data_IF_938955529629
#
_entry.id   IF_938955529629
#
_cell.length_a   1.000
_cell.length_b   1.000
_cell.length_c   1.000
_cell.angle_alpha   90.00
_cell.angle_beta   90.00
_cell.angle_gamma   90.00
#
_symmetry.space_group_name_H-M   'P 1'
#
loop_
_entity.id
_entity.type
_entity.pdbx_description
1 polymer ?
#
# COMPACT_ATOMS: atom_id res chain seq x y z
N UNK A 1 25.29 46.51 13.96
CA UNK A 1 25.24 44.93 13.83
C UNK A 1 23.94 45.10 12.34
N UNK A 2 24.08 45.12 11.42
CA UNK A 2 23.08 45.44 10.26
C UNK A 2 22.66 43.95 9.97
N UNK A 3 21.31 43.15 10.66
CA UNK A 3 20.68 42.16 10.62
C UNK A 3 20.69 41.86 8.82
N UNK A 4 21.03 40.91 8.20
CA UNK A 4 20.79 40.12 7.29
C UNK A 4 19.53 39.88 7.35
N UNK A 5 18.67 40.15 6.72
CA UNK A 5 17.17 40.02 6.11
C UNK A 5 17.48 38.92 5.30
N UNK A 6 17.57 37.45 5.66
CA UNK A 6 17.18 36.19 4.73
C UNK A 6 16.47 36.73 3.33
N UNK A 7 16.65 36.75 2.21
CA UNK A 7 15.89 37.26 1.14
C UNK A 7 14.60 36.16 1.64
N UNK A 8 13.70 36.90 0.66
CA UNK A 8 12.47 36.41 0.81
C UNK A 8 12.07 35.79 -0.14
N UNK A 9 11.73 34.25 -0.48
CA UNK A 9 12.09 33.59 -1.22
C UNK A 9 10.78 33.80 -2.15
N UNK A 10 10.49 34.24 -3.15
CA UNK A 10 9.71 34.92 -4.06
C UNK A 10 8.72 33.45 -4.61
N UNK A 11 7.37 34.11 -4.88
CA UNK A 11 6.42 32.67 -4.99
C UNK A 11 7.01 32.92 -6.45
N UNK A 12 6.64 31.64 -6.97
CA UNK A 12 6.66 31.30 -8.59
C UNK A 12 5.83 32.21 -9.08
N UNK A 13 5.74 32.41 -10.41
CA UNK A 13 4.84 33.43 -11.12
C UNK A 13 3.94 32.26 -12.00
N UNK A 14 2.90 32.51 -12.05
CA UNK A 14 1.96 31.61 -13.11
C UNK A 14 2.41 31.48 -14.24
N UNK A 15 2.18 30.58 -15.15
CA UNK A 15 2.70 30.48 -16.41
C UNK A 15 1.94 29.04 -17.38
N UNK A 16 1.16 29.49 -18.22
CA UNK A 16 0.67 28.74 -19.06
C UNK A 16 1.06 27.56 -19.69
N UNK A 17 0.33 26.18 -20.10
CA UNK A 17 0.43 24.98 -20.39
C UNK A 17 1.83 25.07 -22.04
N UNK A 18 1.64 26.41 -22.53
CA UNK A 18 3.31 26.56 -23.48
C UNK A 18 3.78 26.42 -23.18
N UNK A 19 4.13 27.82 -22.01
CA UNK A 19 5.34 28.50 -21.03
C UNK A 19 5.89 27.61 -20.30
N UNK A 20 4.97 26.71 -19.99
CA UNK A 20 5.21 25.13 -19.15
C UNK A 20 6.32 24.18 -19.64
N UNK A 21 5.89 24.20 -21.26
CA UNK A 21 6.53 23.10 -22.15
C UNK A 21 8.04 23.56 -22.64
N UNK A 22 7.99 25.08 -22.38
CA UNK A 22 8.89 26.15 -22.97
C UNK A 22 10.00 25.61 -21.96
N UNK A 23 9.61 25.64 -20.69
CA UNK A 23 10.81 25.41 -19.45
C UNK A 23 11.10 24.10 -19.89
N UNK A 24 10.84 23.10 -19.81
CA UNK A 24 11.43 21.85 -19.86
C UNK A 24 12.14 21.63 -20.99
N UNK A 25 11.91 22.39 -22.32
CA UNK A 25 13.01 22.82 -23.54
C UNK A 25 13.96 22.83 -22.88
N UNK A 26 13.95 23.99 -22.65
CA UNK A 26 15.23 24.84 -22.22
C UNK A 26 15.93 24.53 -21.16
N UNK A 27 15.17 23.62 -20.55
CA UNK A 27 16.08 22.65 -19.19
C UNK A 27 16.63 21.19 -20.00
N UNK A 28 16.63 20.84 -21.31
CA UNK A 28 17.10 20.07 -22.03
C UNK A 28 15.92 18.72 -21.98
N UNK A 29 15.19 18.93 -21.71
CA UNK A 29 14.26 17.88 -22.11
C UNK A 29 13.43 17.94 -23.99
N UNK A 30 13.72 16.27 -24.36
CA UNK A 30 13.27 15.96 -25.61
C UNK A 30 11.66 16.06 -25.63
N UNK A 31 11.14 16.97 -26.73
CA UNK A 31 9.58 16.83 -26.90
C UNK A 31 9.77 16.50 -28.24
N UNK A 32 8.90 15.38 -28.54
CA UNK A 32 8.73 14.88 -30.10
C UNK A 32 7.60 15.50 -30.59
N UNK A 33 6.58 15.80 -29.68
CA UNK A 33 4.97 16.04 -30.29
C UNK A 33 4.98 17.46 -28.80
N UNK A 34 5.03 18.40 -29.40
CA UNK A 34 4.58 19.39 -28.51
C UNK A 34 3.27 19.75 -27.75
N UNK A 35 2.47 19.90 -28.81
CA UNK A 35 0.87 19.89 -28.75
C UNK A 35 0.37 18.48 -27.83
N UNK A 36 1.00 17.65 -27.81
CA UNK A 36 0.86 16.29 -27.11
C UNK A 36 1.12 16.60 -25.36
N UNK A 37 2.38 17.03 -25.81
CA UNK A 37 3.19 17.64 -24.10
C UNK A 37 1.88 18.36 -23.77
N UNK A 38 1.79 19.77 -24.36
CA UNK A 38 0.98 20.64 -23.84
C UNK A 38 -0.64 20.08 -23.51
N UNK A 39 -1.11 19.27 -23.62
CA UNK A 39 -2.51 18.64 -23.64
C UNK A 39 -2.30 17.54 -22.45
N UNK A 40 -1.59 16.86 -22.36
CA UNK A 40 -1.16 16.25 -21.10
C UNK A 40 -0.55 17.07 -19.96
N UNK A 41 -0.09 17.58 -20.05
CA UNK A 41 0.34 18.59 -18.82
C UNK A 41 -0.90 19.67 -18.43
N UNK A 42 -1.73 19.86 -19.26
CA UNK A 42 -2.91 20.35 -19.10
C UNK A 42 -4.14 19.36 -18.15
N UNK A 43 -3.72 17.85 -18.67
CA UNK A 43 -4.88 16.90 -18.45
C UNK A 43 -4.01 16.42 -16.83
N UNK A 44 -2.73 16.46 -16.46
CA UNK A 44 -2.32 15.53 -15.17
C UNK A 44 -1.82 16.37 -14.63
N UNK A 45 -1.32 17.64 -14.91
CA UNK A 45 -0.83 18.74 -13.89
C UNK A 45 0.59 18.49 -14.06
N UNK A 46 1.60 19.82 -14.19
CA UNK A 46 3.07 19.86 -14.26
C UNK A 46 3.19 19.29 -12.91
N UNK A 47 3.44 19.75 -11.92
CA UNK A 47 3.84 19.41 -10.48
C UNK A 47 3.26 17.89 -10.30
N UNK A 48 2.50 17.19 -10.62
CA UNK A 48 1.88 16.29 -10.65
C UNK A 48 3.19 14.76 -11.47
N UNK A 49 3.11 15.58 -12.81
CA UNK A 49 4.46 14.66 -13.71
C UNK A 49 5.84 15.17 -13.58
N UNK A 50 5.79 16.44 -12.83
CA UNK A 50 7.64 16.37 -12.15
C UNK A 50 7.61 16.24 -11.13
N UNK A 51 7.31 14.86 -10.45
CA UNK A 51 7.34 13.93 -9.59
C UNK A 51 8.32 12.53 -10.84
N UNK A 52 7.72 12.56 -11.86
CA UNK A 52 8.78 11.43 -12.74
C UNK A 52 9.46 11.71 -13.46
N UNK A 53 9.63 13.04 -13.43
CA UNK A 53 11.18 13.49 -14.00
C UNK A 53 12.55 13.93 -13.06
N UNK A 54 11.72 13.69 -11.75
CA UNK A 54 12.42 14.56 -10.58
C UNK A 54 14.13 13.74 -10.65
N UNK A 55 13.96 12.49 -11.44
CA UNK A 55 15.09 11.48 -11.12
C UNK A 55 15.85 11.58 -12.15
N UNK A 56 15.88 12.16 -13.45
CA UNK A 56 16.27 12.72 -14.38
C UNK A 56 16.56 13.69 -14.14
N UNK A 57 17.07 14.62 -13.95
CA UNK A 57 17.76 16.16 -13.50
C UNK A 57 18.80 15.64 -13.21
N UNK A 58 19.61 16.66 -13.83
CA UNK A 58 21.22 16.63 -13.78
C UNK A 58 21.75 17.02 -11.71
N UNK A 59 22.28 16.21 -11.38
CA UNK A 59 23.02 16.69 -10.20
C UNK A 59 24.74 16.73 -10.11
N UNK A 60 25.07 17.27 -9.34
CA UNK A 60 26.59 17.62 -9.12
C UNK A 60 26.93 16.87 -7.21
N UNK A 61 28.14 16.20 -7.21
CA UNK A 61 28.26 15.69 -6.01
C UNK A 61 29.00 16.71 -5.38
N UNK A 62 29.22 17.18 -4.20
CA UNK A 62 30.26 17.87 -3.44
C UNK A 62 30.50 16.47 -2.07
N UNK A 63 31.78 16.95 -2.12
CA UNK A 63 31.93 15.79 -1.11
C UNK A 63 32.46 16.26 0.39
N UNK A 64 32.35 16.55 1.45
CA UNK A 64 32.36 16.91 2.05
C UNK A 64 32.92 16.16 3.71
N UNK A 65 33.43 16.48 5.07
CA UNK A 65 34.11 15.93 5.62
C UNK A 65 32.58 14.84 6.20
N UNK A 66 31.66 14.85 5.65
CA UNK A 66 30.25 14.14 6.68
C UNK A 66 29.76 13.23 5.21
N UNK A 67 30.50 13.31 4.31
CA UNK A 67 29.99 12.38 2.91
C UNK A 67 29.72 12.84 1.75
N UNK A 68 29.00 12.20 0.99
CA UNK A 68 28.58 13.12 -0.49
C UNK A 68 27.84 13.43 -0.36
N UNK A 69 27.14 14.80 -0.47
CA UNK A 69 25.99 15.68 -0.89
C UNK A 69 25.86 15.85 -2.21
N UNK A 70 24.47 15.61 -2.43
CA UNK A 70 24.07 15.54 -4.20
C UNK A 70 23.51 17.09 -4.21
N UNK A 71 23.85 17.61 -4.80
CA UNK A 71 22.78 19.06 -5.94
C UNK A 71 22.38 18.85 -6.92
N UNK A 72 21.02 18.70 -6.85
CA UNK A 72 20.28 18.82 -7.84
C UNK A 72 20.25 20.00 -8.62
N UNK A 73 20.51 19.97 -10.03
CA UNK A 73 19.65 21.04 -10.97
C UNK A 73 18.51 21.20 -11.45
N UNK A 74 18.49 21.65 -12.09
CA UNK A 74 17.29 22.14 -12.72
C UNK A 74 16.98 21.85 -14.25
N UNK A 75 18.56 21.62 -15.09
CA UNK A 75 18.50 20.43 -16.14
C UNK A 75 18.64 19.65 -16.21
N UNK A 76 17.91 18.76 -16.88
CA UNK A 76 17.76 17.49 -17.00
C UNK A 76 19.21 16.41 -18.01
N UNK A 77 19.55 15.49 -17.46
CA UNK A 77 20.22 14.56 -18.20
C UNK A 77 20.14 14.25 -19.65
N UNK A 78 20.92 14.12 -20.38
CA UNK A 78 21.07 13.45 -21.56
C UNK A 78 19.65 12.24 -21.98
N UNK A 79 19.28 12.39 -23.08
CA UNK A 79 18.17 11.48 -23.39
C UNK A 79 16.97 11.63 -22.60
N UNK A 80 16.81 12.65 -21.80
CA UNK A 80 15.51 12.37 -21.14
C UNK A 80 14.53 13.00 -22.25
N UNK A 81 13.62 12.26 -22.67
CA UNK A 81 12.07 12.55 -22.77
C UNK A 81 11.18 12.60 -22.33
N UNK A 82 10.03 13.66 -22.98
CA UNK A 82 8.49 13.45 -22.38
C UNK A 82 7.89 12.35 -22.58
N UNK A 83 7.94 11.74 -23.54
CA UNK A 83 7.50 10.60 -23.99
C UNK A 83 7.85 9.64 -23.05
N UNK A 84 8.84 9.45 -22.79
CA UNK A 84 9.02 8.46 -21.41
C UNK A 84 9.35 8.96 -20.44
N UNK A 85 8.65 10.30 -19.69
CA UNK A 85 8.42 10.72 -18.52
C UNK A 85 6.85 10.54 -18.16
N UNK A 86 6.44 10.59 -19.50
CA UNK A 86 4.56 10.40 -19.25
C UNK A 86 4.47 8.40 -19.88
N UNK A 87 4.75 7.91 -20.42
CA UNK A 87 4.84 6.51 -20.28
C UNK A 87 5.64 5.99 -18.64
N UNK A 88 6.16 6.75 -17.84
CA UNK A 88 6.89 6.22 -16.78
C UNK A 88 5.19 6.32 -16.01
N UNK A 89 4.84 7.44 -15.97
CA UNK A 89 3.49 7.80 -15.24
C UNK A 89 2.60 6.96 -15.45
N UNK A 90 2.32 6.27 -16.52
CA UNK A 90 1.33 5.09 -17.06
C UNK A 90 1.77 3.88 -16.29
N UNK A 91 2.69 3.53 -16.50
CA UNK A 91 3.25 2.68 -15.76
C UNK A 91 3.32 2.51 -14.03
N UNK A 92 3.30 3.59 -13.41
CA UNK A 92 3.24 3.70 -12.27
C UNK A 92 1.45 3.95 -11.88
N UNK A 93 0.75 4.43 -12.68
CA UNK A 93 -0.36 4.35 -12.67
C UNK A 93 -1.11 3.46 -12.74
N UNK A 94 -0.61 1.83 -13.45
CA UNK A 94 -0.84 0.74 -13.58
C UNK A 94 -0.49 0.20 -12.27
N UNK A 95 0.32 0.42 -11.60
CA UNK A 95 1.02 -0.34 -10.60
C UNK A 95 -0.18 -0.05 -9.23
N UNK A 96 -0.22 1.16 -9.69
CA UNK A 96 -1.40 1.80 -8.25
C UNK A 96 -2.67 1.08 -8.03
N UNK A 97 -2.80 0.52 -9.58
CA UNK A 97 -4.41 -0.11 -9.70
C UNK A 97 -3.99 -1.24 -8.98
N UNK A 98 -3.37 -1.84 -9.67
CA UNK A 98 -2.66 -3.57 -9.19
C UNK A 98 -2.54 -3.74 -8.18
N UNK A 99 -1.67 -2.62 -7.01
CA UNK A 99 -1.10 -2.14 -5.19
C UNK A 99 -3.04 -2.10 -4.69
N UNK A 100 -3.87 -1.37 -5.33
CA UNK A 100 -4.85 -0.96 -4.34
C UNK A 100 -5.95 -2.33 -4.41
N UNK A 101 -5.79 -2.74 -5.89
CA UNK A 101 -6.99 -4.05 -5.39
C UNK A 101 -6.60 -4.97 -4.56
N UNK A 102 -5.05 -5.76 -4.56
CA UNK A 102 -4.41 -6.17 -3.58
C UNK A 102 -4.72 -5.69 -2.26
N UNK A 103 -4.32 -4.29 -1.86
CA UNK A 103 -4.21 -3.38 -0.52
C UNK A 103 -5.91 -3.75 -0.02
N UNK A 104 -6.74 -3.31 -0.84
CA UNK A 104 -8.38 -3.85 -0.61
C UNK A 104 -8.66 -5.32 -0.10
N UNK A 105 -7.81 -5.86 -0.64
CA UNK A 105 -8.13 -7.74 -0.23
C UNK A 105 -7.52 -7.81 1.08
N UNK A 106 -6.41 -7.41 0.81
CA UNK A 106 -5.64 -7.42 2.09
C UNK A 106 -6.51 -6.63 3.39
N UNK A 107 -6.75 -5.50 3.58
CA UNK A 107 -7.43 -4.79 4.11
C UNK A 107 -8.58 -5.70 5.12
N UNK A 108 -9.62 -5.69 3.87
CA UNK A 108 -10.86 -6.63 4.52
C UNK A 108 -10.37 -8.28 5.24
N UNK A 109 -9.36 -8.19 4.74
CA UNK A 109 -8.89 -9.84 5.23
C UNK A 109 -8.33 -9.32 6.81
N UNK A 110 -7.65 -8.14 6.99
CA UNK A 110 -7.00 -7.89 8.12
C UNK A 110 -8.42 -7.62 9.23
N UNK A 111 -9.74 -7.12 8.80
CA UNK A 111 -10.92 -6.63 9.65
C UNK A 111 -11.23 -7.66 10.25
N UNK A 112 -11.84 -8.83 9.34
CA UNK A 112 -12.30 -10.17 9.45
C UNK A 112 -11.38 -10.89 10.37
N UNK A 113 -10.24 -10.54 10.29
CA UNK A 113 -8.94 -12.20 11.53
C UNK A 113 -8.86 -10.90 12.58
N UNK A 114 -8.71 -9.80 12.74
CA UNK A 114 -8.94 -9.24 14.07
C UNK A 114 -10.09 -9.05 15.02
N UNK A 115 -11.53 -8.50 13.91
CA UNK A 115 -12.93 -9.00 14.32
C UNK A 115 -13.18 -10.35 15.04
N UNK A 116 -12.88 -11.27 14.52
CA UNK A 116 -13.02 -12.59 14.91
C UNK A 116 -12.34 -13.38 16.17
N UNK A 117 -11.04 -12.77 15.49
CA UNK A 117 -9.85 -13.22 16.64
C UNK A 117 -10.67 -12.60 18.51
N UNK A 118 -10.82 -11.14 18.25
CA UNK A 118 -11.25 -10.81 19.76
C UNK A 118 -12.36 -11.10 19.82
N UNK A 119 -13.31 -10.89 19.10
CA UNK A 119 -14.87 -11.14 19.19
C UNK A 119 -15.59 -12.48 19.78
N UNK A 120 -14.48 -13.42 19.83
CA UNK A 120 -14.32 -14.59 20.03
C UNK A 120 -14.22 -15.08 22.12
N UNK A 121 -13.72 -13.45 22.49
CA UNK A 121 -13.69 -13.25 23.84
C UNK A 121 -14.79 -12.49 24.25
N UNK A 122 -15.24 -11.66 23.49
CA UNK A 122 -15.97 -10.78 23.97
C UNK A 122 -16.76 -9.55 22.77
N UNK A 123 -17.83 -9.44 22.84
CA UNK A 123 -18.30 -8.88 21.48
C UNK A 123 -17.67 -7.00 21.54
N UNK A 124 -17.45 -6.54 22.82
CA UNK A 124 -17.19 -5.21 22.95
C UNK A 124 -15.97 -5.22 23.43
N UNK A 125 -14.92 -6.15 23.02
CA UNK A 125 -13.15 -6.53 23.05
C UNK A 125 -12.48 -5.17 22.66
N UNK A 126 -12.92 -4.65 22.00
CA UNK A 126 -12.15 -3.38 21.06
C UNK A 126 -12.46 -2.00 22.40
N UNK A 127 -13.29 -2.08 22.88
CA UNK A 127 -13.58 -1.13 23.86
C UNK A 127 -12.80 -1.37 25.27
N UNK A 128 -12.65 -2.73 25.88
CA UNK A 128 -11.74 -3.14 26.72
C UNK A 128 -10.51 -2.43 26.97
N UNK A 129 -10.27 -2.32 27.87
CA UNK A 129 -8.51 -1.57 28.76
C UNK A 129 -7.89 -2.98 28.98
N UNK A 130 -8.76 -3.89 29.60
CA UNK A 130 -7.90 -5.34 29.75
C UNK A 130 -7.03 -5.79 28.26
N UNK A 131 -7.86 -5.54 27.56
CA UNK A 131 -7.02 -6.00 25.98
C UNK A 131 -6.09 -5.26 25.15
N UNK A 132 -5.28 -4.39 25.70
CA UNK A 132 -4.47 -3.24 25.27
C UNK A 132 -3.84 -3.27 26.16
N UNK A 133 -2.36 -3.19 25.77
CA UNK A 133 -1.12 -3.48 26.38
C UNK A 133 -0.79 -1.81 27.63
N UNK A 134 -0.29 -2.36 28.57
CA UNK A 134 -0.29 -1.29 29.44
C UNK A 134 0.33 0.07 29.44
N UNK A 135 1.53 -0.20 28.44
CA UNK A 135 2.17 1.38 27.94
C UNK A 135 0.82 1.87 26.60
N UNK A 136 0.35 1.86 26.33
CA UNK A 136 -0.89 1.81 25.13
C UNK A 136 -1.53 3.16 26.27
N UNK A 137 -1.96 2.96 27.67
CA UNK A 137 -3.12 3.42 28.20
C UNK A 137 -2.73 4.61 29.11
N UNK A 138 -1.29 4.74 29.06
CA UNK A 138 -0.31 5.85 29.48
C UNK A 138 0.47 6.77 28.75
N UNK A 139 0.35 8.06 28.71
CA UNK A 139 1.23 9.45 28.10
C UNK A 139 2.55 8.71 28.28
N UNK A 140 3.06 8.71 27.02
CA UNK A 140 4.44 8.24 26.49
C UNK A 140 5.04 9.26 26.97
N UNK A 141 6.23 9.62 27.71
CA UNK A 141 7.81 10.30 27.66
C UNK A 141 8.10 11.03 26.18
N UNK A 142 7.93 12.37 26.79
CA UNK A 142 8.46 12.85 25.33
C UNK A 142 7.01 13.68 24.96
N UNK A 143 6.22 13.01 25.03
CA UNK A 143 5.15 13.41 24.43
C UNK A 143 4.58 14.86 24.66
N UNK A 144 4.30 15.73 23.52
CA UNK A 144 4.09 16.82 23.43
C UNK A 144 2.37 17.09 24.79
N UNK A 145 2.34 18.30 25.20
CA UNK A 145 1.65 18.71 25.85
C UNK A 145 0.13 18.14 25.80
N UNK A 146 -0.70 17.82 26.01
CA UNK A 146 -2.24 17.38 25.47
C UNK A 146 -2.34 16.32 24.71
N UNK A 147 -1.14 15.64 24.08
CA UNK A 147 -1.48 14.56 23.23
C UNK A 147 -2.07 13.37 24.28
N UNK A 148 -3.18 12.80 23.62
CA UNK A 148 -3.63 11.41 24.34
C UNK A 148 -2.77 10.35 23.91
N UNK A 149 -2.73 9.17 25.67
CA UNK A 149 -2.27 8.12 25.03
C UNK A 149 -2.91 7.31 24.40
N UNK A 150 -1.70 6.49 23.27
CA UNK A 150 -2.95 5.52 22.33
C UNK A 150 -3.69 4.90 22.06
N UNK A 151 -4.29 4.08 23.23
CA UNK A 151 -5.62 4.28 23.14
C UNK A 151 -6.63 4.41 23.35
N UNK A 152 -6.77 5.92 24.20
CA UNK A 152 -7.43 7.29 24.53
C UNK A 152 -7.32 7.48 22.50
N UNK A 153 -6.29 7.83 21.94
CA UNK A 153 -6.19 8.38 20.75
C UNK A 153 -6.77 7.60 19.90
N UNK A 154 -6.72 6.42 20.12
CA UNK A 154 -7.47 5.64 18.82
C UNK A 154 -9.09 5.19 19.21
N UNK A 155 -9.28 5.35 20.37
CA UNK A 155 -10.68 5.26 20.48
C UNK A 155 -11.55 6.74 20.09
N UNK A 156 -10.82 7.82 20.26
CA UNK A 156 -11.68 8.83 19.89
C UNK A 156 -11.86 8.50 18.17
N UNK A 157 -11.10 8.44 17.25
CA UNK A 157 -10.89 8.40 15.95
C UNK A 157 -11.34 6.93 15.82
N UNK A 158 -11.89 6.09 16.31
CA UNK A 158 -13.11 4.68 16.29
C UNK A 158 -14.40 5.69 16.63
N UNK A 159 -14.55 6.23 17.66
CA UNK A 159 -16.19 6.88 17.72
C UNK A 159 -16.29 8.44 16.47
N UNK A 160 -15.26 8.64 15.83
CA UNK A 160 -15.39 9.81 14.81
C UNK A 160 -15.73 8.47 13.58
N UNK A 161 -15.11 7.50 13.32
CA UNK A 161 -15.36 6.88 12.38
C UNK A 161 -16.84 6.10 12.29
N UNK A 162 -17.38 5.66 13.54
CA UNK A 162 -18.91 5.06 13.81
C UNK A 162 -19.50 5.66 13.22
N UNK A 163 -19.15 7.67 14.13
CA UNK A 163 -20.40 8.70 13.84
C UNK A 163 -20.30 9.30 12.51
N UNK A 164 -19.51 8.93 11.82
CA UNK A 164 -19.23 9.86 10.21
C UNK A 164 -19.57 8.24 9.02
N UNK A 165 -19.59 6.71 9.42
CA UNK A 165 -20.25 5.87 8.98
C UNK A 165 -21.77 6.42 8.50
N UNK A 166 -21.48 5.44 7.16
CA UNK A 166 -22.81 5.44 6.33
C UNK A 166 -23.24 3.82 6.08
N UNK A 167 -22.67 2.86 6.55
CA UNK A 167 -23.38 1.53 6.89
C UNK A 167 -24.42 1.12 7.72
N UNK A 168 -25.14 0.75 6.89
CA UNK A 168 -26.59 0.32 7.24
C UNK A 168 -26.89 -0.40 8.85
N UNK A 169 -25.31 -1.14 9.33
CA UNK A 169 -25.48 -2.55 9.93
C UNK A 169 -24.75 -1.47 11.43
N UNK A 170 -24.45 -0.31 11.37
CA UNK A 170 -23.68 0.36 12.32
C UNK A 170 -24.63 1.52 12.53
N UNK A 171 -25.39 2.45 11.58
CA UNK A 171 -26.70 3.22 11.86
C UNK A 171 -27.57 2.80 12.54
N UNK A 172 -28.24 1.51 11.87
CA UNK A 172 -29.17 0.50 12.48
C UNK A 172 -28.63 0.11 14.38
N UNK A 173 -27.56 0.15 14.80
CA UNK A 173 -27.05 -0.07 16.00
C UNK A 173 -27.37 1.31 17.19
N UNK A 174 -26.85 2.31 15.79
CA UNK A 174 -26.88 3.68 16.74
C UNK A 174 -28.56 4.17 16.63
N UNK A 175 -29.03 4.16 15.54
CA UNK A 175 -30.51 4.59 16.01
C UNK A 175 -31.58 3.29 17.22
N UNK A 176 -31.04 2.35 17.18
CA UNK A 176 -31.81 2.06 18.40
C UNK A 176 -30.77 2.22 19.85
N UNK A 177 -29.79 2.65 19.49
CA UNK A 177 -28.97 2.35 20.82
C UNK A 177 -28.51 1.76 21.14
N UNK A 178 -28.17 0.91 20.74
CA UNK A 178 -27.78 -0.64 21.23
C UNK A 178 -25.90 -0.68 20.92
N UNK A 179 -25.10 -1.08 21.70
CA UNK A 179 -24.09 -1.31 21.76
C UNK A 179 -23.52 -1.96 20.29
N UNK A 180 -22.43 -1.54 19.72
CA UNK A 180 -21.86 -1.86 18.53
C UNK A 180 -20.70 -2.77 18.76
N UNK A 181 -21.04 -4.69 17.97
CA UNK A 181 -20.44 -5.76 18.29
C UNK A 181 -18.68 -4.85 17.50
N UNK A 182 -17.41 -5.66 17.60
CA UNK A 182 -16.39 -5.50 17.15
C UNK A 182 -16.52 -5.61 15.63
N UNK A 183 -17.24 -7.19 15.26
CA UNK A 183 -17.46 -7.15 13.76
C UNK A 183 -18.26 -6.41 12.88
N UNK A 184 -19.10 -5.33 13.43
CA UNK A 184 -19.79 -4.66 13.05
C UNK A 184 -18.98 -3.28 12.56
N UNK A 185 -18.34 -2.81 14.23
CA UNK A 185 -17.49 -1.66 14.39
C UNK A 185 -16.52 -1.96 13.27
N UNK A 186 -15.94 -2.56 13.30
CA UNK A 186 -14.67 -3.09 12.31
C UNK A 186 -15.42 -2.47 10.60
N UNK A 187 -16.21 -2.51 10.25
CA UNK A 187 -16.71 -2.07 8.97
C UNK A 187 -16.38 -0.07 8.73
N UNK A 188 -16.41 0.21 9.65
CA UNK A 188 -15.98 1.74 9.68
C UNK A 188 -14.47 2.15 10.07
N UNK A 189 -13.88 1.14 10.10
CA UNK A 189 -12.18 1.00 10.21
C UNK A 189 -11.42 1.67 9.06
N UNK A 190 -11.11 2.09 8.94
CA UNK A 190 -9.68 2.11 7.88
C UNK A 190 -8.34 1.38 8.17
N UNK A 191 -7.65 1.26 6.86
CA UNK A 191 -6.23 0.39 7.25
C UNK A 191 -5.64 1.41 8.16
N UNK A 192 -5.55 2.86 8.53
CA UNK A 192 -5.19 3.29 10.11
C UNK A 192 -5.24 2.74 11.22
N UNK A 193 -6.73 2.76 11.11
CA UNK A 193 -7.76 2.54 12.55
C UNK A 193 -7.54 1.01 12.80
N UNK A 194 -7.16 0.01 11.93
CA UNK A 194 -6.70 -1.20 11.72
C UNK A 194 -5.37 -1.45 12.05
N UNK A 195 -3.83 -1.04 11.44
CA UNK A 195 -3.05 -1.03 11.93
C UNK A 195 -2.91 0.10 13.21
N UNK A 196 -3.17 0.21 14.23
CA UNK A 196 -3.11 0.93 14.69
C UNK A 196 -3.82 0.42 15.99
N UNK A 197 -4.69 -0.03 15.73
CA UNK A 197 -5.57 -0.94 16.71
C UNK A 197 -4.00 -2.24 17.28
N UNK A 198 -4.19 -2.79 15.89
CA UNK A 198 -3.11 -3.93 15.94
C UNK A 198 -1.79 -3.85 17.19
N UNK A 199 -1.27 -2.32 16.71
CA UNK A 199 -0.04 -2.06 16.90
C UNK A 199 -0.15 -1.80 19.30
N UNK A 200 -1.45 -1.37 19.48
CA UNK A 200 -2.06 -1.66 20.83
C UNK A 200 -2.84 -2.79 21.44
N UNK A 201 -2.79 -3.56 21.12
CA UNK A 201 -3.49 -5.38 21.79
C UNK A 201 -2.17 -5.70 22.21
N UNK A 202 -2.93 -6.61 23.12
CA UNK A 202 -2.11 -7.41 23.93
C UNK A 202 -1.47 -8.53 23.30
N UNK A 203 0.19 -9.01 23.92
CA UNK A 203 0.61 -9.69 23.23
C UNK A 203 -0.11 -11.53 22.77
N UNK A 204 -0.94 -11.75 23.71
CA UNK A 204 -2.11 -13.00 22.88
C UNK A 204 -2.69 -12.62 22.10
N UNK A 205 -2.96 -11.52 22.10
CA UNK A 205 -4.13 -11.56 21.08
C UNK A 205 -3.58 -11.01 19.52
N UNK A 206 -2.53 -10.04 19.30
CA UNK A 206 -1.68 -10.03 18.54
C UNK A 206 -0.65 -11.36 17.82
N UNK A 207 -0.55 -12.45 19.07
CA UNK A 207 0.26 -14.10 18.53
C UNK A 207 -0.83 -14.38 17.80
N UNK A 208 -2.58 -15.04 18.04
CA UNK A 208 -3.68 -14.72 17.66
C UNK A 208 -3.79 -14.57 15.90
N UNK A 209 -3.86 -13.38 15.82
CA UNK A 209 -3.55 -12.56 14.45
C UNK A 209 -2.27 -13.34 13.94
N UNK A 210 -1.22 -12.98 14.58
CA UNK A 210 -0.05 -13.18 13.39
C UNK A 210 -0.12 -14.74 12.77
N UNK A 211 -0.64 -15.48 13.94
CA UNK A 211 -0.74 -16.72 13.46
C UNK A 211 -1.86 -17.24 12.42
N UNK A 212 -2.78 -16.41 12.44
CA UNK A 212 -4.18 -16.59 11.17
C UNK A 212 -3.68 -15.65 10.04
N UNK A 213 -2.30 -15.18 10.13
CA UNK A 213 -1.70 -14.44 8.73
C UNK A 213 -0.56 -15.20 8.35
N UNK A 214 -0.32 -16.57 8.84
CA UNK A 214 0.68 -17.12 9.19
C UNK A 214 2.79 -16.31 8.78
N UNK A 215 2.43 -15.67 9.89
CA UNK A 215 3.78 -15.32 10.47
C UNK A 215 3.67 -15.84 12.09
N UNK A 216 4.82 -15.44 12.50
CA UNK A 216 5.83 -15.83 14.34
C UNK A 216 5.58 -14.80 14.45
N UNK A 217 6.34 -13.63 14.26
CA UNK A 217 6.87 -12.19 14.93
C UNK A 217 6.11 -11.24 14.48
N UNK A 218 5.35 -10.88 16.33
CA UNK A 218 4.45 -9.79 15.91
C UNK A 218 5.00 -8.54 15.66
N UNK A 219 6.24 -7.98 15.58
CA UNK A 219 7.29 -6.93 15.11
C UNK A 219 6.81 -7.05 13.78
N UNK A 220 7.26 -7.97 13.04
CA UNK A 220 7.06 -8.21 11.51
C UNK A 220 5.67 -7.99 10.87
N UNK A 221 4.95 -8.02 11.57
CA UNK A 221 3.08 -7.83 11.23
C UNK A 221 3.17 -6.08 11.43
N UNK A 222 3.62 -5.98 12.98
CA UNK A 222 3.57 -4.74 13.03
C UNK A 222 3.92 -3.36 11.98
N UNK A 223 5.39 -3.90 11.33
CA UNK A 223 6.34 -3.31 10.45
C UNK A 223 5.17 -3.35 9.26
N UNK A 224 5.09 -4.62 8.71
CA UNK A 224 4.46 -4.64 7.53
C UNK A 224 2.77 -3.38 7.30
N UNK A 225 2.07 -3.46 8.58
CA UNK A 225 0.58 -2.82 8.40
C UNK A 225 1.33 -1.52 8.33
N UNK A 226 2.55 -0.40 9.02
CA UNK A 226 2.44 0.58 8.70
C UNK A 226 3.29 0.62 7.88
N UNK A 227 4.25 0.12 7.15
CA UNK A 227 4.51 -0.15 5.60
C UNK A 227 3.07 -0.25 4.50
N UNK A 228 2.18 -0.83 4.72
CA UNK A 228 1.24 -1.13 3.89
C UNK A 228 0.09 -0.12 4.10
N UNK A 229 -0.39 0.45 4.95
CA UNK A 229 -0.75 2.07 5.37
C UNK A 229 -0.51 3.25 4.81
N UNK A 230 0.72 3.04 4.29
CA UNK A 230 1.35 3.90 3.52
C UNK A 230 1.29 4.23 2.14
N UNK A 231 1.50 3.04 1.81
CA UNK A 231 1.34 2.28 0.42
C UNK A 231 -0.12 2.87 -0.22
N UNK A 232 -0.97 1.89 0.72
CA UNK A 232 -2.53 2.67 0.61
C UNK A 232 -3.10 3.73 0.47
N UNK A 233 -2.33 4.65 1.69
CA UNK A 233 -2.80 5.70 1.05
C UNK A 233 -2.17 6.68 -0.07
N UNK A 234 -0.85 6.47 -0.61
CA UNK A 234 -0.21 6.63 -2.04
C UNK A 234 -1.06 6.47 -3.13
N UNK A 235 -1.61 5.35 -2.74
CA UNK A 235 -2.12 4.80 -4.12
C UNK A 235 -3.96 5.14 -3.95
N UNK A 236 -4.21 5.91 -2.93
CA UNK A 236 -5.76 6.78 -3.00
C UNK A 236 -5.55 7.95 -2.99
N UNK A 237 -4.30 8.26 -2.67
CA UNK A 237 -4.19 9.78 -2.97
C UNK A 237 -3.13 10.21 -4.48
N UNK A 238 -3.36 8.86 -5.18
CA UNK A 238 -2.31 8.83 -6.88
C UNK A 238 -1.31 9.22 -6.41
N UNK A 239 -0.32 9.77 -5.17
CA UNK A 239 1.01 9.61 -5.64
C UNK A 239 1.76 8.53 -5.86
N UNK A 240 3.09 8.96 -6.53
CA UNK A 240 4.14 8.24 -6.83
C UNK A 240 4.41 7.13 -6.05
N UNK A 241 4.32 6.21 -6.42
CA UNK A 241 4.75 5.00 -5.74
C UNK A 241 6.60 4.10 -6.03
N UNK A 242 6.88 4.55 -7.43
CA UNK A 242 7.83 4.05 -7.82
C UNK A 242 9.09 4.98 -7.07
N UNK A 243 10.77 4.24 -7.37
CA UNK A 243 11.51 4.87 -6.89
C UNK A 243 11.17 5.99 -4.99
N UNK A 244 10.48 5.99 -4.08
CA UNK A 244 10.07 6.14 -3.04
C UNK A 244 10.58 5.05 -1.77
N UNK A 245 10.90 5.88 -0.59
CA UNK A 245 11.75 4.67 0.32
C UNK A 245 10.24 4.46 0.74
N UNK A 246 10.21 3.41 1.43
CA UNK A 246 9.40 2.61 2.37
C UNK A 246 9.47 3.22 3.96
N UNK A 247 8.18 3.61 4.53
CA UNK A 247 8.25 4.38 5.68
C UNK A 247 9.34 4.12 6.90
N UNK A 248 9.56 2.46 6.85
CA UNK A 248 10.50 1.75 8.04
C UNK A 248 11.28 0.49 6.53
N UNK A 249 12.03 0.31 7.26
CA UNK A 249 13.01 -1.20 6.31
C UNK A 249 12.07 -2.23 6.83
N UNK A 250 11.66 -2.59 6.03
CA UNK A 250 11.08 -4.07 6.16
C UNK A 250 11.68 -4.99 6.55
N UNK A 251 11.38 -5.40 7.56
CA UNK A 251 11.06 -6.86 8.75
C UNK A 251 10.75 -8.17 8.05
N UNK A 252 11.92 -9.14 7.93
CA UNK A 252 10.87 -10.42 7.24
C UNK A 252 11.09 -11.58 8.45
N UNK A 253 10.04 -12.64 8.43
CA UNK A 253 10.30 -13.51 8.64
C UNK A 253 11.88 -14.82 9.00
N UNK A 254 12.42 -14.62 9.57
CA UNK A 254 13.67 -15.84 9.57
C UNK A 254 13.68 -16.95 8.30
N UNK A 255 12.69 -17.57 8.51
CA UNK A 255 12.61 -18.54 7.97
C UNK A 255 11.40 -18.87 6.60
N UNK A 256 11.39 -19.73 5.59
CA UNK A 256 10.05 -20.23 4.50
C UNK A 256 10.36 -19.10 3.63
N UNK A 257 9.56 -18.63 2.96
CA UNK A 257 9.12 -18.37 1.71
C UNK A 257 10.49 -17.03 1.12
N UNK A 258 10.47 -15.75 2.46
CA UNK A 258 11.05 -15.10 2.38
C UNK A 258 12.87 -15.02 2.32
N UNK A 259 13.29 -16.45 2.97
CA UNK A 259 14.70 -16.67 3.31
C UNK A 259 14.90 -16.89 1.16
N UNK A 260 14.25 -17.45 0.88
CA UNK A 260 14.17 -18.27 -1.05
C UNK A 260 14.37 -16.74 -1.66
N UNK A 261 13.53 -15.94 -1.24
CA UNK A 261 13.54 -14.57 -2.16
C UNK A 261 14.60 -13.39 -1.93
N UNK A 262 15.55 -13.99 -0.75
CA UNK A 262 16.32 -13.07 -0.53
C UNK A 262 16.59 -12.00 -0.98
N UNK A 263 15.93 -10.97 -0.13
CA UNK A 263 15.85 -9.87 -0.54
C UNK A 263 16.97 -9.27 0.19
N UNK A 264 17.70 -8.43 -0.35
CA UNK A 264 18.81 -7.17 0.58
C UNK A 264 18.29 -5.97 0.63
N UNK A 265 18.98 -5.14 1.53
CA UNK A 265 18.33 -3.89 2.32
C UNK A 265 17.74 -2.81 1.60
N UNK A 266 18.42 -2.89 0.40
CA UNK A 266 17.34 -2.00 -0.99
C UNK A 266 16.61 -2.11 -1.11
N UNK A 267 16.37 -3.99 -1.30
CA UNK A 267 14.90 -4.24 -1.83
C UNK A 267 13.87 -3.70 -0.24
N UNK A 268 14.39 -4.09 0.91
CA UNK A 268 13.73 -4.03 1.75
C UNK A 268 13.33 -2.87 2.36
N UNK A 269 14.22 -1.61 1.33
CA UNK A 269 13.82 -0.20 1.51
C UNK A 269 12.83 0.43 0.63
N UNK A 270 12.42 -0.37 -0.28
CA UNK A 270 11.94 -0.26 -1.76
C UNK A 270 10.60 -0.68 -1.98
N UNK A 271 10.10 -0.62 -3.28
CA UNK A 271 8.61 -1.20 -3.60
C UNK A 271 8.72 -2.90 -4.09
N UNK A 272 9.94 -3.07 -4.60
CA UNK A 272 10.10 -4.59 -4.31
C UNK A 272 10.19 -5.16 -3.26
N UNK A 273 10.30 -5.16 -2.25
CA UNK A 273 10.19 -5.63 -0.74
C UNK A 273 8.84 -5.70 -0.23
N UNK A 274 7.94 -4.95 -0.65
CA UNK A 274 6.60 -4.18 -0.53
C UNK A 274 5.51 -5.71 -1.30
N UNK A 275 5.89 -5.79 -2.49
CA UNK A 275 5.51 -7.03 -3.59
C UNK A 275 6.01 -7.85 -2.85
N UNK A 276 6.69 -8.33 -2.58
CA UNK A 276 7.00 -9.87 -1.44
C UNK A 276 6.09 -9.82 -0.61
N UNK A 277 5.85 -8.69 0.27
CA UNK A 277 5.11 -8.62 1.28
C UNK A 277 2.96 -8.94 0.86
N UNK A 278 2.86 -7.83 0.26
CA UNK A 278 1.79 -8.31 -0.16
C UNK A 278 1.71 -9.73 -1.02
N UNK A 279 2.57 -10.28 -2.10
CA UNK A 279 2.25 -11.58 -2.64
C UNK A 279 2.25 -12.50 -1.41
N UNK A 280 3.23 -12.44 -0.23
CA UNK A 280 2.87 -13.48 0.69
C UNK A 280 1.77 -13.36 1.19
N UNK A 281 1.04 -12.39 1.82
CA UNK A 281 -0.57 -12.20 2.62
C UNK A 281 -1.10 -12.60 1.10
N UNK A 282 -1.51 -12.03 -0.05
CA UNK A 282 -2.36 -12.15 -1.21
C UNK A 282 -2.26 -13.73 -1.47
N UNK A 283 -1.33 -14.61 -1.14
CA UNK A 283 -1.00 -16.48 -1.42
C UNK A 283 -2.51 -16.89 -0.61
N UNK A 284 -1.91 -16.19 0.92
CA UNK A 284 -3.28 -16.90 1.18
C UNK A 284 -4.32 -16.68 1.72
N UNK A 285 -4.97 -15.35 0.88
CA UNK A 285 -6.34 -15.01 1.27
C UNK A 285 -6.79 -15.30 -0.18
N UNK A 286 -5.88 -16.19 -1.44
CA UNK A 286 -6.56 -15.99 -3.07
C UNK A 286 -5.84 -16.76 -3.48
N UNK A 287 -4.96 -18.21 -2.89
CA UNK A 287 -4.11 -19.10 -3.60
C UNK A 287 -4.09 -18.79 -5.38
N UNK A 288 -5.16 -18.91 -6.39
CA UNK A 288 -5.64 -18.52 -7.65
C UNK A 288 -4.75 -17.12 -8.63
N UNK A 289 -4.55 -16.13 -7.59
CA UNK A 289 -4.82 -14.69 -7.83
C UNK A 289 -3.57 -15.09 -9.06
N UNK A 290 -3.71 -14.19 -10.17
CA UNK A 290 -2.62 -13.34 -11.04
C UNK A 290 -2.05 -12.31 -10.67
N UNK A 291 -1.94 -11.58 -9.32
CA UNK A 291 -1.65 -10.29 -9.25
C UNK A 291 -0.45 -10.25 -9.09
N UNK A 292 0.76 -11.36 -9.28
CA UNK A 292 1.73 -11.21 -9.02
C UNK A 292 2.63 -10.85 -10.65
N UNK A 293 1.74 -12.03 -11.27
CA UNK A 293 1.87 -11.87 -12.97
C UNK A 293 1.57 -10.80 -13.11
N UNK A 294 0.95 -9.94 -13.39
CA UNK A 294 0.57 -8.89 -13.62
C UNK A 294 1.28 -7.69 -13.47
N UNK A 295 1.71 -7.67 -11.71
CA UNK A 295 2.77 -6.44 -11.71
C UNK A 295 4.25 -7.08 -12.16
N UNK A 296 4.23 -7.98 -12.51
CA UNK A 296 5.28 -8.39 -13.48
C UNK A 296 5.49 -7.72 -14.51
N UNK A 297 4.79 -7.70 -15.68
CA UNK A 297 4.22 -7.68 -16.64
C UNK A 297 4.48 -6.27 -16.61
N UNK A 298 3.83 -5.14 -15.67
CA UNK A 298 4.16 -3.60 -15.92
C UNK A 298 5.01 -3.48 -15.65
N UNK A 299 6.22 -4.27 -14.35
CA UNK A 299 7.47 -3.77 -14.02
C UNK A 299 8.69 -4.07 -15.30
N UNK A 300 8.21 -4.93 -16.15
CA UNK A 300 9.02 -5.36 -17.62
C UNK A 300 8.58 -4.50 -18.80
N UNK A 301 7.51 -3.38 -18.92
CA UNK A 301 7.16 -2.11 -19.59
C UNK A 301 8.13 -0.75 -19.29
N UNK A 302 9.06 -0.81 -18.13
CA UNK A 302 9.59 0.34 -17.39
C UNK A 302 10.13 0.78 -19.06
N UNK A 303 10.05 2.48 -18.98
CA UNK A 303 10.61 2.91 -19.92
C UNK A 303 12.20 3.04 -19.66
N UNK A 304 13.00 3.18 -20.68
CA UNK A 304 14.05 4.07 -20.43
C UNK A 304 14.28 5.62 -20.35
N UNK A 305 14.35 5.56 -19.32
CA UNK A 305 14.79 7.35 -18.90
C UNK A 305 16.17 7.12 -17.72
N UNK A 306 16.56 8.43 -17.86
CA UNK A 306 17.91 8.79 -16.96
C UNK A 306 17.17 8.64 -15.21
N UNK A 307 17.84 8.21 -14.86
CA UNK A 307 17.66 7.89 -12.81
C UNK A 307 16.62 7.14 -12.72
N UNK A 308 15.84 6.33 -13.77
CA UNK A 308 14.89 5.07 -13.28
C UNK A 308 15.66 3.88 -13.89
N UNK A 309 15.93 3.06 -12.70
CA UNK A 309 16.37 1.88 -12.80
C UNK A 309 15.73 1.42 -12.33
N UNK A 310 15.90 -0.46 -12.44
CA UNK A 310 15.47 -1.27 -11.81
C UNK A 310 15.40 -1.11 -10.43
N UNK A 311 16.62 -1.16 -10.37
CA UNK A 311 17.50 -1.17 -8.94
C UNK A 311 16.74 0.27 -8.11
N UNK A 312 16.32 1.19 -8.42
CA UNK A 312 15.70 2.15 -8.03
C UNK A 312 14.33 1.82 -7.39
N UNK A 313 14.32 1.28 -7.53
CA UNK A 313 12.95 0.33 -7.16
C UNK A 313 12.98 -1.02 -6.32
N UNK A 314 13.94 -1.10 -6.02
CA UNK A 314 14.79 -2.19 -5.10
C UNK A 314 15.08 -3.68 -6.08
N UNK A 315 14.52 -3.82 -7.23
CA UNK A 315 14.87 -4.49 -7.95
C UNK A 315 16.15 -5.08 -8.32
N UNK A 316 16.68 -6.52 -8.95
CA UNK A 316 18.13 -6.67 -9.71
C UNK A 316 18.07 -5.77 -10.57
N UNK A 317 19.09 -5.94 -11.04
CA UNK A 317 19.66 -4.74 -12.18
C UNK A 317 18.97 -5.64 -13.64
N UNK A 318 18.35 -7.08 -13.64
CA UNK A 318 18.17 -7.45 -14.78
C UNK A 318 16.71 -7.21 -15.27
N UNK A 319 15.74 -6.31 -13.94
CA UNK A 319 14.51 -6.30 -13.85
C UNK A 319 13.83 -7.09 -12.85
N UNK A 320 12.31 -7.52 -12.93
CA UNK A 320 11.87 -7.84 -12.29
C UNK A 320 12.25 -9.93 -12.12
N UNK A 321 12.28 -10.26 -11.18
CA UNK A 321 12.75 -11.81 -11.13
C UNK A 321 11.72 -12.85 -11.11
N UNK A 322 11.12 -12.93 -12.44
CA UNK A 322 10.67 -14.09 -12.38
C UNK A 322 10.65 -15.36 -11.98
N UNK A 323 11.39 -16.01 -11.91
CA UNK A 323 12.08 -17.06 -11.71
C UNK A 323 11.70 -17.49 -10.52
N UNK A 324 12.01 -16.38 -9.75
CA UNK A 324 12.19 -16.66 -7.90
C UNK A 324 10.19 -16.94 -7.34
N UNK A 325 10.00 -16.55 -8.70
CA UNK A 325 8.19 -16.20 -8.45
C UNK A 325 7.62 -17.38 -8.93
N UNK A 326 8.17 -18.36 -9.29
CA UNK A 326 7.27 -19.63 -10.84
C UNK A 326 6.99 -18.84 -11.92
N UNK A 327 6.40 -18.07 -12.20
CA UNK A 327 6.08 -17.00 -13.09
C UNK A 327 7.03 -17.66 -14.63
N UNK A 328 6.13 -18.19 -15.00
CA UNK A 328 6.53 -19.03 -16.37
C UNK A 328 6.63 -18.22 -17.76
N UNK A 329 5.08 -17.41 -17.22
CA UNK A 329 5.03 -16.35 -18.80
C UNK A 329 6.42 -15.42 -18.95
N UNK A 330 6.75 -15.44 -20.01
CA UNK A 330 8.05 -14.38 -20.69
C UNK A 330 7.75 -12.68 -20.28
N UNK A 331 8.62 -11.96 -20.49
CA UNK A 331 8.75 -10.68 -20.08
C UNK A 331 7.33 -10.28 -21.44
N UNK A 332 6.68 -8.96 -20.79
CA UNK A 332 5.80 -8.22 -21.91
C UNK A 332 7.09 -7.19 -22.37
N UNK A 333 6.53 -6.78 -23.70
CA UNK A 333 7.72 -5.73 -24.22
C UNK A 333 7.05 -4.32 -24.67
N UNK A 334 5.82 -4.70 -24.05
CA UNK A 334 4.59 -3.43 -24.18
C UNK A 334 4.16 -3.19 -22.82
N UNK A 335 3.85 -2.07 -22.15
CA UNK A 335 2.61 -2.29 -21.57
C UNK A 335 1.02 -3.19 -22.10
N UNK A 336 0.28 -3.34 -20.58
CA UNK A 336 -0.27 -3.98 -20.69
C UNK A 336 -1.95 -2.80 -20.94
N UNK A 337 -2.90 -2.79 -21.85
CA UNK A 337 -4.06 -1.94 -21.84
C UNK A 337 -4.49 -1.48 -20.54
N UNK A 338 -4.89 -1.03 -19.99
CA UNK A 338 -5.57 -0.30 -18.11
C UNK A 338 -6.56 -1.68 -18.09
N UNK A 339 -7.34 -1.50 -19.36
CA UNK A 339 -8.43 -2.41 -19.08
C UNK A 339 -7.84 -4.09 -19.04
N UNK A 340 -6.95 -4.22 -19.64
CA UNK A 340 -6.30 -5.75 -19.25
C UNK A 340 -5.92 -5.96 -17.83
N UNK A 341 -5.23 -4.77 -16.85
CA UNK A 341 -4.53 -4.55 -16.01
C UNK A 341 -5.83 -4.64 -14.91
N UNK A 342 -7.06 -4.16 -15.24
CA UNK A 342 -8.13 -4.25 -14.20
C UNK A 342 -9.29 -5.71 -14.58
N UNK A 343 -9.39 -6.21 -15.88
CA UNK A 343 -10.05 -7.34 -16.05
C UNK A 343 -10.37 -8.35 -15.06
N UNK A 344 -8.69 -8.89 -15.16
CA UNK A 344 -8.66 -9.88 -14.29
C UNK A 344 -8.97 -9.85 -12.69
N UNK A 345 -9.23 -8.92 -12.07
CA UNK A 345 -9.73 -8.92 -10.69
C UNK A 345 -10.63 -9.29 -10.29
N UNK A 346 -11.55 -9.35 -11.61
CA UNK A 346 -13.13 -10.32 -11.09
C UNK A 346 -13.05 -12.19 -10.84
N UNK A 347 -12.13 -12.77 -11.51
CA UNK A 347 -11.98 -13.98 -12.11
C UNK A 347 -11.10 -14.32 -10.42
N UNK A 348 -10.48 -13.83 -9.47
CA UNK A 348 -10.04 -14.35 -8.59
C UNK A 348 -11.33 -15.10 -7.55
N UNK A 349 -12.14 -14.38 -7.72
CA UNK A 349 -12.90 -14.34 -6.89
C UNK A 349 -13.76 -15.65 -7.15
N UNK A 350 -14.02 -16.70 -8.20
CA UNK A 350 -14.73 -17.54 -8.55
C UNK A 350 -13.42 -18.91 -7.93
N UNK A 351 -12.63 -18.53 -8.30
CA UNK A 351 -11.33 -19.78 -7.35
C UNK A 351 -11.61 -20.38 -5.97
N UNK A 352 -11.14 -19.03 -5.28
CA UNK A 352 -11.68 -18.80 -3.87
C UNK A 352 -13.06 -19.86 -3.62
N UNK A 353 -13.56 -20.09 -4.05
CA UNK A 353 -15.19 -20.47 -3.95
C UNK A 353 -15.08 -21.41 -3.82
N UNK A 354 -14.45 -22.02 -4.66
CA UNK A 354 -14.31 -23.12 -4.84
C UNK A 354 -13.31 -23.93 -4.16
N UNK A 355 -12.45 -23.54 -3.68
CA UNK A 355 -11.37 -23.92 -3.09
C UNK A 355 -11.67 -24.01 -1.33
N UNK A 356 -12.60 -22.88 -0.81
CA UNK A 356 -13.44 -22.95 0.34
C UNK A 356 -14.38 -24.30 0.34
N UNK A 357 -15.04 -24.03 -0.56
CA UNK A 357 -15.94 -25.28 -0.75
C UNK A 357 -15.00 -26.91 -0.34
N UNK A 358 -14.14 -26.85 -1.09
CA UNK A 358 -13.28 -28.20 -0.70
C UNK A 358 -12.88 -28.31 0.20
N UNK A 359 -12.17 -27.87 0.55
CA UNK A 359 -11.50 -28.06 2.04
C UNK A 359 -12.30 -28.56 3.39
N UNK A 360 -13.70 -28.96 2.92
CA UNK A 360 -14.77 -29.11 4.35
C UNK A 360 -15.11 -30.92 3.98
N UNK A 361 -14.24 -31.31 3.80
CA UNK A 361 -14.17 -33.30 4.07
C UNK A 361 -12.80 -33.58 5.20
N UNK A 362 -13.50 -32.94 6.74
CA UNK A 362 -12.81 -33.52 7.48
C UNK A 362 -14.23 -34.15 8.45
N UNK A 363 -13.58 -35.07 9.42
CA UNK A 363 -14.54 -35.80 10.38
C UNK A 363 -14.44 -34.76 11.90
N UNK A 364 -14.69 -34.48 12.00
CA UNK A 364 -15.94 -34.00 13.61
C UNK A 364 -16.30 -33.21 13.90
N UNK A 365 -17.41 -32.61 13.85
CA UNK A 365 -18.50 -32.10 14.61
C UNK A 365 -19.82 -31.37 13.58
N UNK A 366 -20.72 -32.44 13.80
CA UNK A 366 -21.54 -32.66 12.95
C UNK A 366 -23.15 -32.59 13.16
N UNK A 367 -23.29 -31.48 14.21
CA UNK A 367 -25.27 -31.14 14.34
C UNK A 367 -24.75 -29.17 14.02
N UNK A 368 -23.89 -28.57 14.54
CA UNK A 368 -24.05 -27.37 14.80
C UNK A 368 -24.21 -26.66 12.79
N UNK A 369 -22.83 -27.54 12.06
CA UNK A 369 -22.77 -27.24 11.13
C UNK A 369 -23.97 -27.50 10.18
N UNK A 370 -24.30 -28.50 10.20
CA UNK A 370 -25.14 -28.93 9.57
C UNK A 370 -27.19 -27.78 9.64
N UNK A 371 -26.87 -27.11 10.67
CA UNK A 371 -28.14 -25.89 10.40
C UNK A 371 -27.35 -24.80 10.04
N UNK A 372 -25.88 -24.51 9.96
CA UNK A 372 -25.28 -23.45 9.13
C UNK A 372 -25.62 -23.24 7.93
N UNK A 373 -25.53 -24.48 6.65
CA UNK A 373 -24.87 -25.00 5.95
C UNK A 373 -26.27 -24.84 5.41
N UNK A 374 -27.47 -25.87 6.16
CA UNK A 374 -28.86 -25.76 5.29
C UNK A 374 -29.76 -24.00 5.46
N UNK A 375 -29.05 -23.47 6.56
CA UNK A 375 -29.68 -21.72 6.30
C UNK A 375 -29.00 -21.39 5.04
N UNK A 376 -28.03 -21.28 4.78
CA UNK A 376 -27.16 -20.73 3.72
C UNK A 376 -27.35 -21.18 2.51
N UNK A 377 -28.04 -22.17 2.01
CA UNK A 377 -28.32 -22.53 1.12
C UNK A 377 -30.29 -22.23 0.68
N UNK A 378 -31.06 -22.13 2.01
CA UNK A 378 -32.19 -21.50 1.56
C UNK A 378 -32.10 -19.62 1.44
N UNK A 379 -30.69 -19.00 1.66
CA UNK A 379 -30.86 -17.64 1.37
C UNK A 379 -29.98 -17.37 0.19
N UNK A 380 -29.65 -18.37 -0.76
CA UNK A 380 -29.19 -18.32 -1.90
C UNK A 380 -29.84 -18.47 -3.18
N UNK A 381 -30.79 -19.21 -3.10
CA UNK A 381 -32.34 -19.45 -4.12
C UNK A 381 -33.01 -18.34 -4.75
N UNK A 382 -32.90 -17.12 -4.14
CA UNK A 382 -33.51 -15.56 -4.62
C UNK A 382 -32.58 -14.83 -4.78
N UNK A 383 -31.26 -15.05 -5.63
CA UNK A 383 -30.80 -14.14 -6.08
C UNK A 383 -29.89 -14.98 -7.39
#
# INVERSE_FOLDING_TARGET
>A
MTEAKTPAIAVKPFKDYPDLVDILESRGMIIGDRDRAIRKIAQVGYYHLSGYWHSSRRFWIERNERGKVFHQLDEFQADTSFEAVFQFYLMDKSLRVLMGDALERIEIHLRTVIAHELGRHDPLAHLDRANVVKSALVAQPGNPPGMLPLYEGWLDRHEKLIAQSHEESIRSHLKAGKPIPIWVASEAWDFGAISKFYSILNPSHQDSICERLGVVERNVVDNWLINLNVLRNRCAHHARLSNRPNPRVLMLPRRGYFNELNLDLRAKERLYGLIGVVWFLLKAIGPGSQWLTKVADVIDTMPRLPGLTPKSMGFPDEGFPRGKFAIASPPLAKEPLLEDVCTATLEAFAVSRETILSMSNGPKSSETRKRFTDGMLELMSDI
#
